data_IF_221082002629
#
_entry.id   IF_221082002629
#
_cell.length_a   1.000
_cell.length_b   1.000
_cell.length_c   1.000
_cell.angle_alpha   90.00
_cell.angle_beta   90.00
_cell.angle_gamma   90.00
#
_symmetry.space_group_name_H-M   'P 1'
#
loop_
_entity.id
_entity.type
_entity.pdbx_description
1 polymer ?
#
# COMPACT_ATOMS: atom_id res chain seq x y z
N UNK A 1 27.78 18.98 5.57
CA UNK A 1 26.75 20.40 5.08
C UNK A 1 25.08 19.91 4.86
N UNK A 2 24.98 18.28 4.27
CA UNK A 2 23.77 17.40 4.63
C UNK A 2 22.87 17.06 5.13
N UNK A 3 23.28 17.18 6.64
CA UNK A 3 22.19 16.67 7.88
C UNK A 3 20.97 17.78 7.86
N UNK A 4 21.53 19.06 7.91
CA UNK A 4 20.57 20.37 8.35
C UNK A 4 19.69 20.63 7.20
N UNK A 5 20.14 20.74 6.39
CA UNK A 5 19.05 20.53 4.90
C UNK A 5 18.11 19.63 4.52
N UNK A 6 18.29 18.27 5.12
CA UNK A 6 17.50 17.41 4.65
C UNK A 6 16.56 17.18 6.25
N UNK A 7 16.62 17.60 7.22
CA UNK A 7 15.88 17.82 8.32
C UNK A 7 15.05 19.02 8.30
N UNK A 8 15.17 20.32 7.76
CA UNK A 8 14.34 20.80 7.29
C UNK A 8 13.65 20.91 5.99
N UNK A 9 13.77 20.12 4.60
CA UNK A 9 13.25 19.74 4.13
C UNK A 9 11.81 18.62 4.24
N UNK A 10 12.26 17.54 5.66
CA UNK A 10 11.50 16.77 6.23
C UNK A 10 10.77 17.31 6.85
N UNK A 11 10.56 18.18 7.54
CA UNK A 11 9.60 18.91 9.07
C UNK A 11 8.24 19.25 8.05
N UNK A 12 8.52 19.91 6.84
CA UNK A 12 7.49 20.39 5.70
C UNK A 12 7.10 19.14 5.23
N UNK A 13 6.67 18.03 4.72
CA UNK A 13 6.54 16.82 4.61
C UNK A 13 5.96 15.39 5.49
N UNK A 14 7.02 15.46 6.89
CA UNK A 14 6.24 14.87 7.94
C UNK A 14 4.55 15.11 8.46
N UNK A 15 4.12 16.01 8.58
CA UNK A 15 3.21 16.05 8.76
C UNK A 15 2.18 15.54 8.04
N UNK A 16 2.06 15.95 6.94
CA UNK A 16 1.51 15.14 5.81
C UNK A 16 2.09 13.62 5.48
N UNK A 17 3.14 13.67 5.25
CA UNK A 17 3.51 11.57 5.38
C UNK A 17 2.65 10.78 6.61
N UNK A 18 2.81 11.92 8.15
CA UNK A 18 1.92 11.30 9.41
C UNK A 18 0.40 11.09 8.45
N UNK A 19 -0.09 12.28 8.50
CA UNK A 19 -1.58 12.14 8.23
C UNK A 19 -1.88 10.99 7.07
N UNK A 20 -1.22 11.17 5.51
CA UNK A 20 -1.86 10.39 4.72
C UNK A 20 -1.62 8.59 4.98
N UNK A 21 -0.45 8.48 5.61
CA UNK A 21 0.28 7.27 5.97
C UNK A 21 -0.45 6.46 7.34
N UNK A 22 -1.09 6.96 8.23
CA UNK A 22 -2.35 6.87 9.15
C UNK A 22 -3.11 6.12 8.86
N UNK A 23 -4.27 6.99 7.68
CA UNK A 23 -5.14 6.58 6.86
C UNK A 23 -5.26 5.28 5.88
N UNK A 24 -4.04 5.09 5.61
CA UNK A 24 -3.44 4.36 4.12
C UNK A 24 -4.44 2.98 4.27
N UNK A 25 -4.51 2.42 5.89
CA UNK A 25 -5.30 0.85 5.82
C UNK A 25 -6.67 1.53 5.80
N UNK A 26 -7.36 2.43 5.95
CA UNK A 26 -8.37 2.36 6.09
C UNK A 26 -9.11 2.59 4.42
N UNK A 27 -8.39 3.35 3.84
CA UNK A 27 -8.38 3.69 2.35
C UNK A 27 -8.49 2.20 1.70
N UNK A 28 -7.33 1.32 2.04
CA UNK A 28 -7.13 -0.22 0.92
C UNK A 28 -8.03 -1.00 1.98
N UNK A 29 -9.10 -1.23 2.81
CA UNK A 29 -10.03 -1.20 3.55
C UNK A 29 -11.53 -0.84 2.62
N UNK A 30 -11.60 0.31 2.58
CA UNK A 30 -12.67 0.87 1.32
C UNK A 30 -12.41 0.07 -0.44
N UNK A 31 -11.18 0.45 -0.40
CA UNK A 31 -11.46 -0.12 -1.78
C UNK A 31 -11.36 -1.49 -2.01
N UNK A 32 -11.02 -2.34 -1.32
CA UNK A 32 -11.14 -3.67 -1.00
C UNK A 32 -12.54 -3.91 -0.93
N UNK A 33 -13.69 -3.51 -0.33
CA UNK A 33 -15.17 -3.20 -0.26
C UNK A 33 -15.58 -2.89 -1.95
N UNK A 34 -15.35 -1.73 -1.49
CA UNK A 34 -15.85 -1.50 -3.57
C UNK A 34 -15.28 -2.55 -4.31
N UNK A 35 -14.35 -2.87 -4.52
CA UNK A 35 -14.01 -4.09 -5.27
C UNK A 35 -15.05 -5.68 -5.08
N UNK A 36 -15.22 -5.76 -3.94
CA UNK A 36 -15.58 -7.17 -4.15
C UNK A 36 -17.35 -6.55 -3.87
N UNK A 37 -18.17 -5.69 -3.80
CA UNK A 37 -19.19 -5.12 -4.08
C UNK A 37 -19.41 -5.30 -5.80
N UNK A 38 -18.82 -4.92 -6.51
CA UNK A 38 -18.23 -4.38 -7.65
C UNK A 38 -18.23 -6.00 -8.75
N UNK A 39 -17.12 -6.52 -7.74
CA UNK A 39 -17.36 -8.49 -8.29
C UNK A 39 -18.58 -9.54 -8.27
N UNK A 40 -19.08 -8.80 -6.72
CA UNK A 40 -20.54 -9.60 -6.89
C UNK A 40 -21.65 -8.83 -7.44
N UNK A 41 -21.83 -7.66 -7.83
CA UNK A 41 -22.61 -7.06 -9.17
C UNK A 41 -22.46 -7.90 -10.33
N UNK A 42 -20.82 -7.76 -10.35
CA UNK A 42 -20.55 -8.34 -12.17
C UNK A 42 -20.73 -9.83 -12.26
N UNK A 43 -20.73 -10.81 -11.02
CA UNK A 43 -21.11 -11.85 -10.95
C UNK A 43 -23.07 -11.77 -11.91
N UNK A 44 -23.45 -11.37 -10.75
CA UNK A 44 -24.65 -11.21 -10.76
C UNK A 44 -25.87 -10.68 -12.08
N UNK A 45 -25.31 -10.32 -12.96
CA UNK A 45 -25.26 -9.78 -14.04
C UNK A 45 -25.03 -10.28 -15.14
N UNK A 46 -23.84 -10.68 -15.08
CA UNK A 46 -23.14 -11.79 -16.04
C UNK A 46 -23.68 -13.16 -16.33
N UNK A 47 -24.08 -13.47 -14.81
CA UNK A 47 -24.95 -14.91 -14.75
C UNK A 47 -26.67 -15.21 -15.65
N UNK A 48 -27.26 -13.51 -16.27
CA UNK A 48 -27.80 -13.58 -16.50
C UNK A 48 -28.29 -13.97 -18.32
N UNK A 49 -27.19 -13.41 -18.56
CA UNK A 49 -26.22 -14.02 -19.75
C UNK A 49 -26.72 -15.33 -20.41
N UNK A 50 -26.51 -15.03 -21.82
CA UNK A 50 -27.47 -16.89 -22.44
C UNK A 50 -26.14 -17.54 -22.06
N UNK A 51 -25.69 -19.19 -22.22
CA UNK A 51 -25.07 -19.74 -21.74
C UNK A 51 -23.64 -19.51 -23.01
N UNK A 52 -22.10 -19.74 -22.66
CA UNK A 52 -21.54 -19.46 -23.02
C UNK A 52 -20.95 -17.71 -22.97
N UNK A 53 -21.34 -16.65 -23.12
CA UNK A 53 -21.21 -15.27 -22.98
C UNK A 53 -20.91 -14.88 -21.89
N UNK A 54 -21.55 -15.18 -20.80
CA UNK A 54 -21.51 -14.77 -19.44
C UNK A 54 -20.33 -15.53 -18.66
N UNK A 55 -19.85 -16.65 -19.19
CA UNK A 55 -18.95 -17.45 -18.44
C UNK A 55 -17.36 -16.88 -18.89
N UNK A 56 -17.21 -16.43 -20.12
CA UNK A 56 -15.91 -15.58 -20.35
C UNK A 56 -15.74 -14.59 -20.01
N UNK A 57 -17.04 -13.37 -19.54
CA UNK A 57 -16.53 -12.47 -18.79
C UNK A 57 -16.53 -12.62 -17.53
N UNK A 58 -16.41 -14.07 -17.03
CA UNK A 58 -16.47 -13.94 -15.62
C UNK A 58 -15.33 -14.09 -14.75
N UNK A 59 -14.08 -13.23 -15.47
CA UNK A 59 -12.77 -13.58 -15.58
C UNK A 59 -12.80 -12.30 -14.24
N UNK A 60 -13.03 -11.31 -14.93
CA UNK A 60 -12.80 -9.64 -13.95
C UNK A 60 -13.62 -9.53 -13.05
N UNK A 61 -14.74 -10.36 -12.74
CA UNK A 61 -16.18 -9.89 -11.27
C UNK A 61 -15.14 -10.94 -10.65
N UNK A 62 -14.73 -12.07 -11.10
CA UNK A 62 -13.93 -13.19 -9.96
C UNK A 62 -12.81 -12.75 -9.56
N UNK A 63 -12.04 -12.19 -10.08
CA UNK A 63 -10.47 -11.62 -9.61
C UNK A 63 -10.99 -10.25 -8.86
N UNK A 64 -12.27 -9.14 -9.28
CA UNK A 64 -12.56 -8.31 -8.20
C UNK A 64 -12.98 -8.88 -6.57
N UNK A 65 -13.59 -10.24 -6.98
CA UNK A 65 -13.73 -10.51 -5.57
C UNK A 65 -12.77 -11.06 -4.69
N UNK A 66 -11.68 -11.86 -5.17
CA UNK A 66 -10.47 -11.74 -4.69
C UNK A 66 -9.51 -11.40 -4.64
N UNK A 67 -9.34 -10.20 -5.12
CA UNK A 67 -8.75 -8.98 -4.75
C UNK A 67 -9.09 -7.97 -3.70
N UNK A 68 -10.52 -7.83 -3.72
CA UNK A 68 -11.60 -6.89 -2.62
C UNK A 68 -11.14 -7.71 -1.14
N UNK A 69 -11.34 -9.13 -1.22
CA UNK A 69 -11.20 -10.15 -0.08
C UNK A 69 -9.86 -9.92 0.22
N UNK A 70 -8.68 -10.08 -0.02
CA UNK A 70 -7.10 -9.73 -0.43
C UNK A 70 -7.21 -8.44 0.54
N UNK A 71 -7.36 -7.38 -0.36
CA UNK A 71 -7.56 -5.94 0.23
C UNK A 71 -6.99 -5.65 1.63
N UNK A 72 -8.46 -5.73 2.04
CA UNK A 72 -9.09 -5.99 3.26
C UNK A 72 -8.54 -7.13 4.18
N UNK A 73 -7.58 -8.44 3.87
CA UNK A 73 -7.25 -8.92 5.09
C UNK A 73 -5.89 -8.12 5.10
N UNK A 74 -5.28 -7.73 4.19
CA UNK A 74 -3.14 -6.75 4.03
C UNK A 74 -3.86 -5.83 4.58
N UNK A 75 -5.05 -4.80 4.50
CA UNK A 75 -4.82 -3.97 5.11
C UNK A 75 -5.22 -3.69 6.79
N UNK A 76 -5.89 -4.42 6.76
CA UNK A 76 -6.30 -5.09 8.17
C UNK A 76 -4.62 -5.85 9.18
N UNK A 77 -4.62 -6.77 8.30
CA UNK A 77 -3.52 -7.61 9.19
C UNK A 77 -2.01 -6.87 9.27
N UNK A 78 -1.29 -6.20 8.38
CA UNK A 78 -0.01 -5.59 7.72
C UNK A 78 -0.19 -4.12 7.46
N UNK A 79 -1.02 -3.76 6.65
CA UNK A 79 -1.06 -2.52 6.51
C UNK A 79 -0.94 -1.29 7.50
N UNK A 80 -2.22 -1.74 8.49
CA UNK A 80 -2.59 -0.84 10.08
C UNK A 80 -1.65 -1.06 10.57
N UNK A 81 -0.88 -2.02 11.23
CA UNK A 81 -0.12 -2.03 12.50
C UNK A 81 1.58 -2.00 11.87
N UNK A 82 1.86 -2.32 11.27
CA UNK A 82 3.25 -2.33 10.26
C UNK A 82 3.53 -1.20 9.55
N UNK A 83 2.39 -0.13 9.03
CA UNK A 83 2.56 0.60 8.26
C UNK A 83 2.27 2.44 8.84
N UNK A 84 0.25 1.87 9.27
CA UNK A 84 -0.49 3.62 9.50
C UNK A 84 -0.14 3.86 11.16
N UNK A 85 -0.03 2.44 11.43
CA UNK A 85 -0.08 2.88 13.35
C UNK A 85 1.39 3.36 13.52
N UNK A 86 2.86 3.05 12.67
CA UNK A 86 4.02 3.78 12.77
C UNK A 86 4.04 4.95 11.91
N UNK A 87 3.36 5.30 11.05
CA UNK A 87 3.15 6.50 10.60
C UNK A 87 2.18 7.55 11.67
N UNK A 88 1.31 6.88 12.21
CA UNK A 88 0.44 8.16 13.34
C UNK A 88 2.02 8.44 14.50
N UNK A 89 2.60 7.45 15.19
CA UNK A 89 3.44 7.37 15.83
C UNK A 89 4.58 7.92 15.85
N UNK A 90 4.92 8.30 14.12
CA UNK A 90 6.01 9.03 13.96
C UNK A 90 7.43 8.01 14.21
N UNK A 91 7.07 6.81 13.56
CA UNK A 91 8.28 5.88 14.41
C UNK A 91 9.29 5.47 12.91
N UNK A 92 9.73 7.13 12.59
CA UNK A 92 10.45 6.33 11.08
C UNK A 92 11.65 5.44 11.06
N UNK A 93 12.14 5.71 12.23
CA UNK A 93 13.13 4.29 12.64
C UNK A 93 12.88 3.07 12.22
N UNK A 94 11.56 2.66 12.61
CA UNK A 94 10.68 1.42 12.31
C UNK A 94 10.28 0.90 10.85
N UNK A 95 10.39 2.13 10.33
CA UNK A 95 9.64 2.16 8.93
C UNK A 95 10.92 2.46 7.70
N UNK A 96 12.10 2.57 7.96
CA UNK A 96 13.24 3.00 7.43
C UNK A 96 14.05 1.58 7.54
N UNK A 97 13.46 0.85 8.25
CA UNK A 97 14.61 -0.57 8.66
C UNK A 97 13.23 -1.94 8.49
N UNK A 98 12.30 -1.82 8.55
CA UNK A 98 11.13 -2.11 7.84
C UNK A 98 11.79 -2.87 6.32
N UNK A 99 12.36 -3.89 6.26
CA UNK A 99 13.10 -4.09 4.98
C UNK A 99 12.97 -5.88 4.75
N UNK A 100 13.02 -5.96 3.59
CA UNK A 100 13.81 -7.04 3.36
C UNK A 100 15.18 -7.67 2.84
N UNK A 101 15.60 -8.22 3.55
CA UNK A 101 17.29 -8.36 2.42
C UNK A 101 17.09 -9.31 1.47
N UNK A 102 17.60 -9.10 0.13
CA UNK A 102 17.78 -10.06 -1.11
C UNK A 102 19.55 -9.62 -1.26
N UNK A 103 20.43 -11.02 -0.68
CA UNK A 103 21.47 -10.82 -0.42
C UNK A 103 22.72 -9.32 0.32
N UNK A 104 22.96 -8.47 -0.40
CA UNK A 104 23.22 -7.51 0.48
C UNK A 104 22.29 -5.98 0.05
N UNK A 105 21.41 -6.65 -0.68
CA UNK A 105 20.21 -5.42 -0.90
C UNK A 105 19.48 -5.15 -0.23
N UNK A 106 18.60 -4.42 0.58
CA UNK A 106 18.03 -3.81 1.34
C UNK A 106 16.44 -3.26 0.21
N UNK A 107 15.63 -3.79 0.30
CA UNK A 107 14.37 -3.49 -0.39
C UNK A 107 13.16 -3.31 0.96
N UNK A 108 12.70 -1.80 0.74
CA UNK A 108 11.52 -1.74 2.09
C UNK A 108 10.16 -2.65 1.53
N UNK A 109 10.23 -2.91 3.26
CA UNK A 109 8.96 -3.80 2.59
C UNK A 109 7.50 -2.52 2.35
N UNK A 110 7.48 -1.76 3.05
CA UNK A 110 6.48 -0.23 2.85
C UNK A 110 6.15 -0.50 0.74
N UNK A 111 7.11 -0.43 0.41
CA UNK A 111 7.40 -0.32 -1.39
C UNK A 111 6.81 -1.04 -1.56
N UNK A 112 7.20 -2.61 -1.15
CA UNK A 112 6.66 -4.04 -1.42
C UNK A 112 4.78 -3.93 -1.22
N UNK A 113 4.44 -3.90 -0.34
CA UNK A 113 3.02 -3.75 -0.06
C UNK A 113 2.45 -2.96 -0.23
N UNK A 114 2.85 -1.72 -0.72
CA UNK A 114 2.34 -0.52 -1.66
C UNK A 114 2.09 -0.60 -2.70
N UNK A 115 3.02 -1.78 -3.59
CA UNK A 115 3.08 -2.37 -5.03
C UNK A 115 1.90 -3.48 -4.63
N UNK A 116 1.80 -4.05 -4.32
CA UNK A 116 1.12 -5.12 -3.74
C UNK A 116 -0.72 -4.60 -3.35
N UNK A 117 -0.89 -3.92 -2.90
CA UNK A 117 -2.04 -3.27 -2.80
C UNK A 117 -2.47 -2.40 -4.04
N UNK A 118 -1.31 -1.63 -4.63
CA UNK A 118 -1.79 -1.15 -6.03
C UNK A 118 -2.47 -2.10 -7.30
N UNK A 119 -2.08 -3.87 -7.11
CA UNK A 119 -2.34 -4.68 -8.12
C UNK A 119 -3.88 -4.78 -7.82
N UNK A 120 -3.68 -5.18 -6.17
CA UNK A 120 -5.32 -5.67 -5.61
C UNK A 120 -6.32 -4.95 -4.95
N UNK A 121 -5.51 -3.60 -5.57
CA UNK A 121 -6.96 -2.35 -4.65
C UNK A 121 -7.19 -1.44 -5.85
N UNK A 122 -6.88 -2.11 -6.84
CA UNK A 122 -7.21 -1.31 -8.64
C UNK A 122 -6.59 0.03 -8.15
N UNK A 123 -4.62 0.59 -7.91
CA UNK A 123 -4.31 1.36 -7.96
C UNK A 123 -4.47 2.28 -6.68
N UNK A 124 -5.76 2.39 -6.26
CA UNK A 124 -6.21 2.93 -4.95
C UNK A 124 -5.70 2.64 -3.64
N UNK A 125 -6.00 1.31 -3.47
CA UNK A 125 -5.47 0.54 -2.52
C UNK A 125 -4.26 0.30 -1.75
N UNK A 126 -3.06 1.50 -2.71
CA UNK A 126 -1.60 1.11 -2.92
C UNK A 126 -1.23 2.76 -2.76
N UNK A 127 -1.79 3.62 -3.29
CA UNK A 127 -1.41 5.01 -3.64
C UNK A 127 -0.88 5.45 -2.05
N UNK A 128 -2.08 5.08 -0.54
CA UNK A 128 -1.81 5.73 0.69
C UNK A 128 -0.94 5.19 1.04
N UNK A 129 0.13 3.86 0.58
CA UNK A 129 1.31 3.64 1.34
C UNK A 129 2.58 4.15 0.49
N UNK A 130 2.61 3.82 -1.02
CA UNK A 130 3.51 4.14 -1.80
C UNK A 130 3.65 5.86 -1.98
N UNK A 131 3.06 6.62 -1.63
CA UNK A 131 3.39 7.99 -1.93
C UNK A 131 4.29 8.48 -0.63
N UNK A 132 3.41 8.20 0.91
CA UNK A 132 4.43 8.38 2.03
C UNK A 132 5.62 7.63 1.96
N UNK A 133 5.88 6.24 1.54
CA UNK A 133 6.90 5.39 1.41
C UNK A 133 8.03 6.20 0.36
N UNK A 134 7.77 6.83 -0.23
CA UNK A 134 8.42 7.36 -1.54
C UNK A 134 9.32 8.56 -0.92
N UNK A 135 8.19 9.35 -0.16
CA UNK A 135 8.71 10.59 0.47
C UNK A 135 9.75 10.23 1.47
N UNK A 136 9.68 8.86 2.68
CA UNK A 136 10.16 8.66 3.58
C UNK A 136 11.51 8.60 3.02
N UNK A 137 11.88 7.57 2.15
CA UNK A 137 12.86 6.70 1.09
C UNK A 137 14.12 8.38 0.77
N UNK A 138 13.20 9.12 0.31
CA UNK A 138 14.43 10.16 -0.42
C UNK A 138 14.07 11.21 -0.06
N UNK A 139 13.36 12.19 0.99
CA UNK A 139 13.07 13.29 1.97
C UNK A 139 12.88 12.82 3.35
N UNK A 140 12.53 11.67 3.99
CA UNK A 140 12.56 11.23 5.05
C UNK A 140 13.80 11.88 6.51
N UNK A 141 13.99 11.94 7.26
CA UNK A 141 14.62 12.14 8.54
C UNK A 141 15.88 11.81 8.60
N UNK A 142 16.31 10.68 8.29
CA UNK A 142 17.65 9.86 7.67
C UNK A 142 17.78 9.34 7.09
N UNK A 143 19.14 9.11 5.69
CA UNK A 143 19.16 8.42 4.72
C UNK A 143 18.80 7.24 4.77
N UNK A 144 17.96 6.75 4.03
CA UNK A 144 17.75 5.32 3.45
C UNK A 144 19.07 4.62 2.52
N UNK A 145 19.33 3.76 3.90
CA UNK A 145 20.73 2.75 3.08
C UNK A 145 20.38 1.57 2.47
N UNK A 146 20.38 1.60 1.05
CA UNK A 146 19.69 0.57 -0.20
C UNK A 146 20.65 -0.29 -0.06
N UNK A 147 21.76 -0.61 1.08
CA UNK A 147 22.66 -1.96 1.03
C UNK A 147 22.86 -2.15 2.14
N UNK A 148 23.74 -3.16 2.58
CA UNK A 148 24.03 -3.56 3.77
C UNK A 148 25.55 -3.11 4.12
N UNK A 149 26.22 -3.18 2.52
CA UNK A 149 27.63 -2.40 2.60
C UNK A 149 27.61 -0.78 2.61
N UNK A 150 27.77 -0.44 3.51
CA UNK A 150 27.77 0.88 4.18
C UNK A 150 28.99 1.54 2.98
#
# INVERSE_FOLDING_TARGET
MDFEGRSLKWSKYEKFVSEFGKWAWIIGILSGIIDFIWGLYGIIVLSSLPFGWGISAMGTPIWLVLSGIFAIIVSYLIIKPKFSEKCANRDWGFLLNWIILLGNFRFPWMLFWGTIMCIFGYGWGGIPILIPSILLLFAGPKKYEWSTKG
#
